data_IF_878196550066
#
_entry.id   IF_878196550066
#
_cell.length_a   1.000
_cell.length_b   1.000
_cell.length_c   1.000
_cell.angle_alpha   90.00
_cell.angle_beta   90.00
_cell.angle_gamma   90.00
#
_symmetry.space_group_name_H-M   'P 1'
#
loop_
_entity.id
_entity.type
_entity.pdbx_description
1 polymer ?
#
# COMPACT_ATOMS: atom_id res chain seq x y z
N UNK A 1 -16.78 -19.90 2.91
CA UNK A 1 -15.06 -19.62 3.16
C UNK A 1 -15.13 -19.16 4.49
N UNK A 2 -13.85 -19.68 4.97
CA UNK A 2 -13.66 -19.30 6.42
C UNK A 2 -12.09 -18.07 6.20
N UNK A 3 -12.57 -17.34 7.16
CA UNK A 3 -11.29 -15.65 6.76
C UNK A 3 -11.18 -15.68 8.09
N UNK A 4 -10.03 -15.65 8.90
CA UNK A 4 -8.75 -15.50 10.07
C UNK A 4 -8.53 -14.29 9.58
N UNK A 5 -8.85 -13.06 10.49
CA UNK A 5 -8.39 -11.86 10.64
C UNK A 5 -7.72 -11.95 12.36
N UNK A 6 -6.06 -12.01 11.54
CA UNK A 6 -4.89 -12.40 13.02
C UNK A 6 -4.97 -10.88 13.34
N UNK A 7 -5.37 -10.57 14.32
CA UNK A 7 -5.16 -9.32 14.93
C UNK A 7 -3.80 -9.08 15.99
N UNK A 8 -3.18 -8.08 15.85
CA UNK A 8 -2.14 -8.37 16.81
C UNK A 8 -2.09 -6.93 17.73
N UNK A 9 -1.39 -6.68 19.14
CA UNK A 9 -1.75 -5.67 19.63
C UNK A 9 -1.18 -4.07 19.01
N UNK A 10 -2.17 -3.27 19.29
CA UNK A 10 -1.67 -1.95 18.67
C UNK A 10 -2.82 -2.12 16.92
N UNK A 11 -3.19 -3.14 16.72
CA UNK A 11 -3.86 -3.24 15.46
C UNK A 11 -4.36 -2.09 15.00
N UNK A 12 -4.50 -1.46 13.87
CA UNK A 12 -4.99 -0.08 13.16
C UNK A 12 -6.52 -0.18 13.30
N UNK A 13 -7.07 0.61 13.95
CA UNK A 13 -8.45 0.48 14.03
C UNK A 13 -9.33 0.48 12.95
N UNK A 14 -9.01 1.53 12.21
CA UNK A 14 -9.84 1.66 10.75
C UNK A 14 -9.17 1.15 10.00
N UNK A 15 -8.22 0.18 9.69
CA UNK A 15 -8.07 -0.91 9.05
C UNK A 15 -8.54 -2.69 9.84
N UNK A 16 -8.92 -2.41 10.66
CA UNK A 16 -9.72 -3.77 11.24
C UNK A 16 -10.77 -3.38 11.10
N UNK A 17 -11.36 -2.42 10.89
CA UNK A 17 -12.99 -2.43 11.07
C UNK A 17 -13.35 -2.35 9.69
N UNK A 18 -12.72 -1.66 8.49
CA UNK A 18 -13.04 -2.09 6.74
C UNK A 18 -12.95 -3.35 6.60
N UNK A 19 -12.15 -4.17 7.57
CA UNK A 19 -12.63 -5.85 6.57
C UNK A 19 -13.30 -6.12 7.64
N UNK A 20 -13.27 -5.99 8.77
CA UNK A 20 -14.95 -6.34 9.33
C UNK A 20 -15.90 -5.86 8.54
N UNK A 21 -16.02 -4.59 8.91
CA UNK A 21 -17.45 -4.26 8.18
C UNK A 21 -17.81 -4.85 6.69
N UNK A 22 -16.55 -5.30 5.81
CA UNK A 22 -16.36 -5.66 4.53
C UNK A 22 -17.20 -6.85 4.26
N UNK A 23 -16.56 -7.81 5.69
CA UNK A 23 -17.39 -9.11 5.10
C UNK A 23 -18.80 -9.10 5.71
N UNK A 24 -19.04 -8.11 6.69
CA UNK A 24 -20.41 -8.40 7.31
C UNK A 24 -21.37 -7.65 6.15
N UNK A 25 -20.71 -7.11 5.72
CA UNK A 25 -22.10 -6.01 4.63
C UNK A 25 -22.28 -7.34 3.58
N UNK A 26 -20.96 -7.72 3.11
CA UNK A 26 -21.16 -9.31 1.79
C UNK A 26 -21.81 -10.02 2.45
N UNK A 27 -21.96 -10.68 3.56
CA UNK A 27 -22.58 -11.49 4.23
C UNK A 27 -24.57 -11.25 3.97
N UNK A 28 -24.73 -10.07 5.02
CA UNK A 28 -25.58 -9.15 4.75
C UNK A 28 -26.61 -9.32 3.44
N UNK A 29 -25.92 -8.83 2.44
CA UNK A 29 -26.09 -8.53 1.16
C UNK A 29 -26.59 -10.00 0.16
N UNK A 30 -25.87 -11.12 0.62
CA UNK A 30 -25.63 -12.32 0.11
C UNK A 30 -26.95 -13.03 0.39
N UNK A 31 -27.46 -12.74 1.45
CA UNK A 31 -28.65 -13.28 2.55
C UNK A 31 -30.09 -12.77 2.10
N UNK A 32 -30.04 -11.08 1.66
CA UNK A 32 -30.70 -10.16 1.48
C UNK A 32 -31.10 -10.42 -0.48
N UNK A 33 -30.00 -11.17 -0.84
CA UNK A 33 -29.90 -11.15 -2.30
C UNK A 33 -30.28 -12.79 -2.64
N UNK A 34 -30.62 -13.43 -2.03
CA UNK A 34 -30.98 -14.76 -2.40
C UNK A 34 -29.22 -15.30 -2.95
N UNK A 35 -28.19 -15.06 -2.81
CA UNK A 35 -27.02 -15.68 -3.04
C UNK A 35 -26.89 -16.85 -2.13
N UNK A 36 -27.07 -17.96 -2.66
CA UNK A 36 -26.94 -19.52 -2.17
C UNK A 36 -25.10 -19.92 -1.81
N UNK A 37 -24.77 -20.21 -0.73
CA UNK A 37 -23.52 -21.09 -0.77
C UNK A 37 -22.29 -20.10 -0.32
N UNK A 38 -22.67 -18.50 -0.77
CA UNK A 38 -21.30 -17.46 -0.38
C UNK A 38 -21.32 -16.58 0.30
N UNK A 39 -21.09 -17.69 2.02
CA UNK A 39 -20.72 -17.14 3.45
C UNK A 39 -19.10 -16.62 3.37
N UNK A 40 -18.88 -15.81 4.17
CA UNK A 40 -17.77 -15.82 5.27
C UNK A 40 -17.94 -15.77 6.60
N UNK A 41 -17.33 -16.92 6.93
CA UNK A 41 -17.52 -17.01 8.38
C UNK A 41 -15.62 -16.52 9.47
N UNK A 42 -15.93 -15.07 9.04
CA UNK A 42 -15.01 -14.11 9.73
C UNK A 42 -14.53 -14.27 10.97
N UNK A 43 -13.53 -14.49 11.34
CA UNK A 43 -12.97 -14.53 12.83
C UNK A 43 -11.82 -13.83 13.28
N UNK A 44 -11.99 -13.15 14.16
CA UNK A 44 -10.68 -12.57 14.93
C UNK A 44 -10.18 -13.05 15.38
N UNK A 45 -8.74 -13.44 15.70
CA UNK A 45 -8.24 -14.10 16.25
C UNK A 45 -6.58 -13.80 16.47
N UNK A 46 -6.55 -14.05 17.83
CA UNK A 46 -4.80 -13.65 17.94
C UNK A 46 -3.64 -14.78 18.46
N UNK A 47 -2.52 -14.27 18.89
CA UNK A 47 -1.87 -15.12 19.58
C UNK A 47 -1.60 -14.83 20.83
N UNK A 48 -2.45 -13.91 21.47
CA UNK A 48 -2.21 -13.50 23.00
C UNK A 48 -3.87 -13.13 23.38
N UNK A 49 -4.27 -13.15 24.28
CA UNK A 49 -5.75 -13.73 25.07
C UNK A 49 -6.50 -12.20 25.18
N UNK A 50 -5.30 -11.13 24.76
CA UNK A 50 -6.12 -9.51 25.02
C UNK A 50 -5.60 -8.51 24.22
N UNK A 51 -6.08 -8.04 23.14
CA UNK A 51 -5.79 -6.94 22.39
C UNK A 51 -6.53 -6.10 22.45
N UNK A 52 -5.10 -4.96 22.14
CA UNK A 52 -5.92 -3.67 22.15
C UNK A 52 -5.66 -3.06 20.85
N UNK A 53 -6.32 -2.24 20.40
CA UNK A 53 -6.39 -1.73 19.02
C UNK A 53 -5.30 -0.03 18.98
N UNK A 54 -5.13 0.65 18.49
CA UNK A 54 -4.01 1.87 18.42
C UNK A 54 -4.25 3.01 19.14
N UNK A 55 -6.09 2.73 19.31
CA UNK A 55 -6.72 3.87 20.04
C UNK A 55 -6.86 3.17 21.65
N UNK A 56 -6.46 2.26 22.27
CA UNK A 56 -7.02 1.34 23.55
C UNK A 56 -8.42 0.94 23.61
N UNK A 57 -9.13 0.75 21.84
CA UNK A 57 -9.97 -0.44 22.16
C UNK A 57 -9.57 -1.40 22.26
N UNK A 58 -10.46 -2.24 23.24
CA UNK A 58 -9.98 -3.92 23.52
C UNK A 58 -10.99 -4.83 22.39
N UNK A 59 -10.21 -5.76 21.67
CA UNK A 59 -10.50 -6.41 20.61
C UNK A 59 -11.31 -7.61 20.81
N UNK A 60 -12.53 -8.26 20.85
CA UNK A 60 -12.75 -9.73 21.18
C UNK A 60 -11.65 -10.68 20.08
N UNK A 61 -11.22 -11.33 20.88
CA UNK A 61 -10.42 -12.45 20.01
C UNK A 61 -10.80 -13.75 20.41
N UNK A 62 -11.35 -14.79 19.17
CA UNK A 62 -11.50 -16.36 19.36
C UNK A 62 -10.36 -17.16 19.45
N UNK A 63 -11.03 -18.23 20.37
CA UNK A 63 -9.76 -19.59 20.50
C UNK A 63 -9.14 -19.76 18.76
N UNK A 64 -8.23 -19.93 18.16
CA UNK A 64 -7.79 -20.76 17.51
C UNK A 64 -7.82 -22.58 17.17
N UNK A 65 -8.35 -22.41 16.67
CA UNK A 65 -9.26 -23.91 16.83
C UNK A 65 -8.09 -25.15 15.74
N UNK A 66 -8.88 -26.07 16.03
CA UNK A 66 -7.88 -27.48 14.61
C UNK A 66 -7.68 -26.97 13.38
N UNK A 67 -8.96 -26.45 12.74
CA UNK A 67 -9.07 -26.32 11.40
C UNK A 67 -8.74 -25.18 10.98
N UNK A 68 -7.93 -25.16 10.34
CA UNK A 68 -6.90 -24.23 9.44
C UNK A 68 -8.23 -22.98 8.62
N UNK A 69 -7.60 -21.67 8.12
CA UNK A 69 -8.94 -20.99 7.47
C UNK A 69 -8.30 -21.34 6.37
N UNK A 70 -9.68 -21.14 5.03
CA UNK A 70 -9.04 -20.67 3.72
C UNK A 70 -8.31 -19.33 3.39
N UNK A 71 -8.48 -18.21 4.52
CA UNK A 71 -8.10 -17.36 4.06
C UNK A 71 -7.04 -16.28 5.16
N UNK A 72 -5.91 -16.12 5.51
CA UNK A 72 -5.80 -15.19 6.33
C UNK A 72 -5.63 -13.83 6.12
N UNK A 73 -6.07 -12.90 6.93
CA UNK A 73 -6.36 -11.36 6.49
C UNK A 73 -5.52 -10.80 8.04
N UNK A 74 -4.05 -10.00 7.74
CA UNK A 74 -3.24 -9.70 8.30
C UNK A 74 -3.53 -8.25 8.16
N UNK A 75 -3.92 -7.53 9.16
CA UNK A 75 -4.14 -6.02 9.33
C UNK A 75 -3.02 -5.08 9.27
N UNK A 76 -3.10 -3.92 9.35
CA UNK A 76 -2.12 -3.30 9.96
C UNK A 76 -2.01 -3.04 11.33
N UNK A 77 -0.98 -2.74 12.43
CA UNK A 77 -0.42 -2.22 13.31
C UNK A 77 0.00 -0.57 13.41
N UNK A 78 -0.63 0.22 14.23
CA UNK A 78 -0.89 1.18 14.27
C UNK A 78 0.95 2.02 14.36
N UNK A 79 1.90 2.03 13.91
CA UNK A 79 3.30 2.54 14.10
C UNK A 79 3.28 2.74 12.29
N UNK A 80 3.74 4.19 12.48
CA UNK A 80 3.57 5.10 11.48
C UNK A 80 4.96 5.71 11.00
N UNK A 81 5.99 5.29 12.09
CA UNK A 81 7.17 5.96 11.79
C UNK A 81 8.02 4.78 11.97
N UNK A 82 9.24 5.14 11.23
CA UNK A 82 10.04 3.73 10.90
C UNK A 82 10.78 3.26 12.38
N UNK A 83 11.38 3.72 13.16
CA UNK A 83 11.76 3.97 14.80
C UNK A 83 10.86 2.92 15.50
N UNK A 84 9.35 3.38 15.88
CA UNK A 84 8.25 3.28 16.52
C UNK A 84 7.80 1.43 15.87
N UNK A 85 7.68 1.33 14.68
CA UNK A 85 8.03 0.11 13.64
C UNK A 85 8.88 -1.11 13.82
N UNK A 86 10.01 -0.55 13.36
CA UNK A 86 11.19 -1.47 13.84
C UNK A 86 11.41 -1.58 15.61
N UNK A 87 10.87 -1.02 16.71
CA UNK A 87 11.04 -1.82 17.70
C UNK A 87 9.59 -2.73 17.98
N UNK A 88 8.48 -2.30 17.14
CA UNK A 88 6.77 -3.08 16.85
C UNK A 88 6.89 -4.30 16.53
N UNK A 89 7.91 -4.32 15.52
CA UNK A 89 8.27 -5.72 14.62
C UNK A 89 9.21 -6.68 15.72
N UNK A 90 10.40 -6.21 16.62
CA UNK A 90 11.08 -7.40 17.47
C UNK A 90 10.41 -7.84 18.60
N UNK A 91 8.32 -7.39 18.92
CA UNK A 91 7.97 -7.92 19.76
C UNK A 91 7.54 -9.36 19.59
N UNK A 92 7.45 -9.85 20.82
CA UNK A 92 7.56 -11.78 20.61
C UNK A 92 6.14 -11.98 20.29
N UNK A 93 5.00 -11.10 20.24
CA UNK A 93 3.87 -11.31 19.44
C UNK A 93 3.56 -11.53 18.07
N UNK A 94 4.55 -10.92 17.79
CA UNK A 94 5.01 -10.52 15.95
C UNK A 94 5.97 -12.03 15.47
N UNK A 95 6.61 -12.41 16.78
CA UNK A 95 7.75 -13.83 16.09
C UNK A 95 6.21 -15.12 16.82
N UNK A 96 5.50 -14.81 17.28
CA UNK A 96 4.47 -15.92 17.14
C UNK A 96 3.50 -16.04 16.49
N UNK A 97 3.41 -14.99 15.60
CA UNK A 97 2.53 -14.54 14.47
C UNK A 97 3.37 -15.18 13.46
N UNK A 98 4.53 -14.21 13.40
CA UNK A 98 5.25 -15.40 12.00
C UNK A 98 5.53 -16.81 12.06
N UNK A 99 5.77 -17.35 13.39
CA UNK A 99 5.54 -18.70 13.39
C UNK A 99 4.02 -19.56 13.13
N UNK A 100 2.93 -18.95 13.70
CA UNK A 100 1.35 -19.13 12.91
C UNK A 100 1.15 -19.31 11.56
N UNK A 101 1.54 -17.80 11.13
CA UNK A 101 1.10 -17.61 9.69
C UNK A 101 2.13 -18.45 8.61
N UNK A 102 3.49 -19.42 9.03
CA UNK A 102 3.96 -20.02 8.13
C UNK A 102 3.39 -21.56 8.09
N UNK A 103 2.41 -21.18 9.45
CA UNK A 103 1.73 -23.13 9.50
C UNK A 103 0.70 -23.10 9.15
N UNK A 104 -0.15 -21.81 8.88
CA UNK A 104 -1.44 -21.89 7.98
C UNK A 104 -1.08 -22.06 6.43
N UNK A 105 0.02 -21.35 6.18
CA UNK A 105 0.65 -21.93 4.81
C UNK A 105 0.71 -22.72 4.73
N UNK A 106 2.04 -23.48 5.16
CA UNK A 106 1.86 -25.12 4.97
C UNK A 106 0.72 -25.82 4.76
N UNK A 107 -0.70 -25.69 5.13
CA UNK A 107 -1.83 -26.04 5.33
C UNK A 107 -2.88 -25.65 3.84
N UNK A 108 -2.12 -24.47 3.25
CA UNK A 108 -2.65 -23.82 1.80
C UNK A 108 -3.56 -23.05 1.72
N UNK A 109 -3.62 -22.09 3.33
CA UNK A 109 -4.52 -20.80 3.60
C UNK A 109 -3.54 -20.02 2.55
N UNK A 110 -4.82 -19.46 1.82
CA UNK A 110 -4.41 -17.52 1.21
C UNK A 110 -4.13 -16.46 2.18
N UNK A 111 -3.09 -16.29 1.83
CA UNK A 111 -2.12 -15.37 3.21
C UNK A 111 -2.37 -13.77 2.20
N UNK A 112 -2.98 -13.19 3.29
CA UNK A 112 -3.43 -11.71 2.77
C UNK A 112 -2.73 -10.23 3.97
N UNK A 113 -2.07 -9.64 3.20
CA UNK A 113 -2.19 -8.47 4.28
C UNK A 113 -2.21 -7.07 3.64
N UNK A 114 -2.40 -6.03 4.70
CA UNK A 114 -2.71 -4.94 3.80
C UNK A 114 -1.92 -3.56 5.05
N UNK A 115 -1.10 -2.63 4.17
CA UNK A 115 -0.57 -1.73 4.69
C UNK A 115 0.62 -1.84 5.32
N UNK A 116 0.87 -1.76 6.67
CA UNK A 116 2.07 -2.69 7.80
C UNK A 116 1.86 -3.78 7.82
N UNK A 117 0.63 -4.47 8.01
CA UNK A 117 0.92 -5.53 7.71
C UNK A 117 1.05 -6.53 7.18
N UNK A 118 1.78 -6.12 5.56
CA UNK A 118 2.65 -6.64 4.97
C UNK A 118 3.82 -6.80 5.74
N UNK A 119 4.65 -6.07 6.74
CA UNK A 119 5.92 -6.16 7.12
C UNK A 119 5.71 -7.47 8.26
N UNK A 120 4.73 -7.17 8.74
CA UNK A 120 4.28 -8.80 9.71
C UNK A 120 4.28 -9.91 8.87
N UNK A 121 3.52 -10.12 7.49
CA UNK A 121 3.66 -11.27 6.58
C UNK A 121 5.05 -11.34 6.57
N UNK A 122 6.24 -10.51 6.43
CA UNK A 122 7.32 -10.42 5.67
C UNK A 122 8.30 -11.06 6.88
N UNK A 123 8.04 -10.63 8.28
CA UNK A 123 8.50 -11.28 9.23
C UNK A 123 8.64 -12.58 9.72
N UNK A 124 7.52 -13.20 8.75
CA UNK A 124 7.29 -14.87 8.34
C UNK A 124 8.49 -15.29 7.58
N UNK A 125 9.03 -14.59 6.42
CA UNK A 125 9.92 -15.07 5.49
C UNK A 125 8.94 -15.20 4.59
N UNK A 126 7.77 -15.19 4.36
CA UNK A 126 6.67 -15.83 3.46
C UNK A 126 6.81 -15.43 2.17
N UNK A 127 6.74 -13.57 2.48
CA UNK A 127 6.86 -12.73 1.33
C UNK A 127 8.27 -12.89 0.47
N UNK A 128 9.59 -13.84 1.07
CA UNK A 128 10.38 -14.22 -0.07
C UNK A 128 10.85 -14.50 -0.87
N UNK A 129 11.60 -13.69 -2.25
CA UNK A 129 11.30 -14.05 -3.66
C UNK A 129 9.64 -14.10 -4.27
N UNK A 130 9.05 -12.97 -3.38
CA UNK A 130 7.83 -12.90 -3.94
C UNK A 130 6.98 -11.10 -4.03
N UNK A 131 6.16 -11.06 -5.49
CA UNK A 131 5.86 -9.88 -5.24
C UNK A 131 5.10 -9.37 -4.32
N UNK A 132 5.09 -8.24 -3.38
CA UNK A 132 4.60 -7.25 -2.73
C UNK A 132 4.13 -5.59 -2.99
N UNK A 133 3.20 -5.38 -1.99
CA UNK A 133 3.22 -4.16 -2.11
C UNK A 133 3.03 -3.75 -0.60
N UNK A 134 3.07 -2.65 0.04
CA UNK A 134 2.98 -1.98 1.32
C UNK A 134 2.18 -0.59 0.99
N UNK A 135 2.45 -0.27 2.66
CA UNK A 135 2.09 1.30 2.46
C UNK A 135 3.37 2.04 1.92
N UNK A 136 3.19 3.00 0.99
CA UNK A 136 3.75 3.82 0.28
C UNK A 136 4.83 4.42 0.84
N UNK A 137 4.90 5.31 2.13
CA UNK A 137 5.96 6.27 3.14
C UNK A 137 7.16 5.22 3.42
N UNK A 138 7.07 4.03 3.76
CA UNK A 138 7.55 3.39 4.54
C UNK A 138 7.99 2.19 3.47
N UNK A 139 8.13 2.43 2.11
CA UNK A 139 8.73 2.12 0.82
C UNK A 139 10.19 1.54 1.15
N UNK A 140 11.01 2.91 1.34
CA UNK A 140 12.72 2.74 2.46
C UNK A 140 12.75 1.68 2.98
N UNK A 141 12.16 1.43 4.25
CA UNK A 141 12.43 1.20 5.07
C UNK A 141 11.90 -0.72 4.82
N UNK A 142 11.04 -1.27 3.92
CA UNK A 142 10.88 -2.33 4.10
C UNK A 142 11.56 -3.02 2.74
N UNK A 143 12.46 -1.76 1.66
CA UNK A 143 13.40 -2.51 0.82
C UNK A 143 14.59 -3.04 1.72
N UNK A 144 15.10 -1.95 2.64
CA UNK A 144 16.03 -2.33 3.09
C UNK A 144 16.14 -3.93 4.48
N UNK A 145 15.01 -3.91 5.00
CA UNK A 145 14.70 -4.68 5.36
C UNK A 145 14.27 -6.04 5.21
N UNK A 146 13.76 -5.84 3.82
CA UNK A 146 13.41 -7.36 3.43
C UNK A 146 13.95 -7.38 1.88
N UNK A 147 14.98 -7.52 1.88
CA UNK A 147 15.60 -7.46 0.02
C UNK A 147 15.40 -8.20 -0.64
N UNK A 148 15.18 -9.47 -0.17
CA UNK A 148 14.70 -10.88 -1.05
C UNK A 148 13.02 -10.40 -1.84
N UNK A 149 12.17 -9.40 -1.12
CA UNK A 149 10.84 -8.90 -1.72
C UNK A 149 10.56 -8.31 -3.23
N UNK A 150 10.19 -8.48 -4.03
CA UNK A 150 10.00 -7.99 -5.12
C UNK A 150 8.74 -6.80 -4.76
N UNK A 151 9.09 -5.15 -4.50
CA UNK A 151 8.08 -4.71 -3.83
C UNK A 151 7.49 -4.05 -5.16
N UNK A 152 6.63 -3.93 -5.63
CA UNK A 152 5.63 -2.77 -6.76
C UNK A 152 5.17 -1.96 -5.53
N UNK A 153 5.34 -0.74 -5.41
CA UNK A 153 4.73 0.43 -4.32
C UNK A 153 3.63 0.72 -5.23
N UNK A 154 3.65 1.23 -6.37
CA UNK A 154 2.56 1.86 -7.52
C UNK A 154 1.26 0.74 -7.60
N UNK A 155 1.10 -0.25 -6.97
CA UNK A 155 -0.31 -0.76 -7.23
C UNK A 155 -0.66 -1.08 -5.97
N UNK A 156 -2.09 -0.58 -5.69
CA UNK A 156 -2.89 -0.92 -4.68
C UNK A 156 -2.84 -2.16 -3.98
N UNK A 157 -3.19 -3.44 -5.11
CA UNK A 157 -3.15 -4.82 -4.67
C UNK A 157 -2.24 -5.43 -5.47
N UNK A 158 -1.36 -6.47 -4.71
CA UNK A 158 -0.31 -7.19 -5.20
C UNK A 158 -0.55 -8.62 -5.23
N UNK A 159 -0.59 -9.30 -6.44
CA UNK A 159 -0.77 -10.79 -6.22
C UNK A 159 0.28 -11.48 -6.42
N UNK A 160 0.84 -12.59 -5.94
CA UNK A 160 2.03 -13.09 -6.09
C UNK A 160 1.72 -15.03 -5.60
N UNK A 161 0.88 -15.60 -6.89
CA UNK A 161 0.56 -16.66 -5.70
C UNK A 161 -0.25 -16.75 -5.31
N UNK A 162 -0.46 -17.76 -4.11
CA UNK A 162 -1.46 -17.15 -2.89
C UNK A 162 -1.44 -16.46 -2.02
N UNK A 163 -0.31 -15.26 -1.91
CA UNK A 163 -0.12 -14.18 -1.16
C UNK A 163 -0.39 -12.99 -1.72
N UNK A 164 -1.28 -12.16 -1.14
CA UNK A 164 -1.85 -10.93 -1.57
C UNK A 164 -1.77 -9.83 -0.41
N UNK A 165 -1.18 -9.01 -1.31
CA UNK A 165 -0.73 -7.53 -0.42
C UNK A 165 -1.34 -6.18 -0.56
N UNK A 166 -2.18 -5.40 0.22
CA UNK A 166 -2.50 -4.10 -0.53
C UNK A 166 -1.69 -2.94 0.32
N UNK A 167 -1.83 -1.66 -0.35
CA UNK A 167 -0.87 -0.73 -0.10
C UNK A 167 -1.44 0.42 1.15
N UNK A 168 -1.42 1.26 1.31
CA UNK A 168 -1.73 2.50 2.24
C UNK A 168 -3.11 1.67 3.23
N UNK A 169 -3.16 2.82 4.35
CA UNK A 169 -4.36 2.81 5.10
C UNK A 169 -5.64 2.49 4.83
N UNK A 170 -6.20 3.01 4.06
CA UNK A 170 -7.77 2.57 3.15
C UNK A 170 -7.96 0.96 2.03
N UNK A 171 -6.67 0.72 2.07
CA UNK A 171 -6.41 -0.37 1.04
C UNK A 171 -6.86 -1.77 1.36
N UNK A 172 -7.04 -1.48 3.33
CA UNK A 172 -7.79 -2.65 3.91
C UNK A 172 -8.75 -3.18 3.42
N UNK A 173 -9.75 -2.14 2.91
CA UNK A 173 -11.09 -2.38 2.02
C UNK A 173 -10.89 -2.95 0.83
N UNK A 174 -10.20 -2.22 0.01
CA UNK A 174 -9.73 -3.05 -1.28
C UNK A 174 -9.41 -4.29 -1.23
N UNK A 175 -8.30 -4.33 -0.09
CA UNK A 175 -7.88 -6.46 -0.12
C UNK A 175 -9.49 -7.03 0.36
N UNK A 176 -10.09 -6.60 1.55
CA UNK A 176 -11.36 -7.02 1.56
C UNK A 176 -12.29 -7.47 0.56
N UNK A 177 -12.68 -6.13 -0.61
CA UNK A 177 -13.43 -6.39 -1.56
C UNK A 177 -13.10 -7.16 -2.63
N UNK A 178 -11.72 -7.69 -2.44
CA UNK A 178 -10.70 -8.57 -3.51
C UNK A 178 -10.99 -9.49 -3.09
N UNK A 179 -10.64 -10.20 -1.90
CA UNK A 179 -11.61 -11.72 -1.74
C UNK A 179 -12.58 -12.00 -1.75
N UNK A 180 -12.98 -10.94 -1.53
CA UNK A 180 -15.13 -11.09 -1.83
C UNK A 180 -15.21 -11.34 -3.06
N UNK A 181 -14.48 -10.81 -4.49
CA UNK A 181 -14.67 -10.81 -5.78
C UNK A 181 -14.04 -12.39 -6.27
N UNK A 182 -12.75 -12.72 -5.46
CA UNK A 182 -12.32 -13.70 -5.80
C UNK A 182 -13.29 -15.01 -5.47
N UNK A 183 -14.80 -14.89 -4.43
CA UNK A 183 -15.50 -15.94 -4.52
C UNK A 183 -16.97 -15.54 -5.06
N UNK A 184 -17.33 -14.17 -5.19
CA UNK A 184 -17.99 -13.58 -5.97
C UNK A 184 -17.88 -12.36 -6.50
N UNK A 185 -17.71 -11.85 -7.96
CA UNK A 185 -17.50 -10.80 -8.83
C UNK A 185 -18.61 -10.07 -8.34
N UNK A 186 -20.05 -10.52 -8.52
CA UNK A 186 -20.98 -9.77 -8.36
C UNK A 186 -21.10 -9.26 -7.20
N UNK A 187 -21.33 -10.31 -6.08
CA UNK A 187 -21.41 -9.61 -4.53
C UNK A 187 -19.92 -8.75 -4.08
N UNK A 188 -19.00 -8.72 -5.03
CA UNK A 188 -17.91 -7.96 -4.32
C UNK A 188 -18.15 -6.35 -5.04
N UNK A 189 -18.81 -6.18 -6.18
CA UNK A 189 -19.65 -5.69 -7.02
C UNK A 189 -20.84 -4.39 -5.68
N UNK A 190 -21.91 -5.30 -5.28
CA UNK A 190 -23.03 -5.12 -4.79
C UNK A 190 -22.17 -4.21 -3.25
N UNK A 191 -21.05 -4.96 -2.67
CA UNK A 191 -20.97 -4.65 -1.81
C UNK A 191 -19.82 -3.00 -1.79
N UNK A 192 -19.19 -3.13 -3.11
CA UNK A 192 -18.31 -1.51 -3.41
C UNK A 192 -19.81 -0.52 -3.37
N UNK A 193 -20.63 -1.06 -3.99
CA UNK A 193 -21.86 0.10 -4.23
C UNK A 193 -22.55 0.48 -2.70
N UNK A 194 -22.69 -0.64 -2.46
CA UNK A 194 -23.51 -0.65 -0.87
C UNK A 194 -22.78 0.51 0.16
N UNK A 195 -21.02 0.09 0.19
CA UNK A 195 -20.00 0.84 1.08
C UNK A 195 -20.15 2.07 0.73
N UNK A 196 -20.59 2.85 -1.24
CA UNK A 196 -20.28 3.56 -1.90
C UNK A 196 -18.10 3.54 -1.76
N UNK A 197 -17.73 2.35 -2.40
CA UNK A 197 -16.23 2.28 -2.04
C UNK A 197 -15.74 2.49 -3.52
N UNK A 198 -15.07 3.48 -4.27
CA UNK A 198 -14.17 3.52 -6.00
C UNK A 198 -13.28 2.40 -6.25
N UNK A 199 -13.15 2.29 -7.17
CA UNK A 199 -12.02 1.37 -7.45
C UNK A 199 -10.60 1.94 -7.71
N UNK A 200 -9.91 1.63 -6.78
CA UNK A 200 -8.70 2.31 -7.08
C UNK A 200 -7.27 1.73 -7.36
N UNK A 201 -6.92 1.47 -8.88
CA UNK A 201 -6.00 0.34 -9.02
C UNK A 201 -4.38 0.51 -8.74
N UNK A 202 -4.32 2.06 -8.14
CA UNK A 202 -2.90 2.39 -7.60
C UNK A 202 -2.98 3.21 -6.98
N UNK A 203 -1.76 3.21 -6.20
CA UNK A 203 -1.80 4.18 -5.10
C UNK A 203 -0.59 5.18 -5.06
N UNK A 204 -0.19 5.31 -6.75
CA UNK A 204 0.60 7.07 -6.86
C UNK A 204 0.27 7.33 -7.05
N UNK A 205 -1.32 7.40 -7.21
CA UNK A 205 -2.15 8.98 -7.21
C UNK A 205 -1.92 9.39 -6.08
N UNK A 206 -1.76 9.13 -4.76
CA UNK A 206 -2.15 9.76 -3.18
C UNK A 206 -0.68 9.44 -2.98
N UNK A 207 0.38 8.95 -3.51
CA UNK A 207 1.94 8.91 -2.78
C UNK A 207 2.46 10.16 -2.84
N UNK A 208 2.79 10.88 -1.53
CA UNK A 208 3.21 12.40 -1.39
C UNK A 208 4.78 11.80 -1.60
N UNK A 209 5.97 12.61 -2.63
CA UNK A 209 6.99 12.11 -2.60
C UNK A 209 8.00 12.64 -1.34
N UNK A 210 7.19 13.97 -1.07
CA UNK A 210 7.99 14.70 -0.09
C UNK A 210 7.57 13.35 1.39
N UNK A 211 7.18 12.84 1.79
CA UNK A 211 6.69 11.99 2.87
C UNK A 211 7.40 10.55 2.54
N UNK A 212 8.40 10.43 1.64
CA UNK A 212 9.34 9.16 2.06
C UNK A 212 9.97 9.10 3.20
N UNK A 213 10.40 8.21 3.95
CA UNK A 213 11.04 8.46 5.31
C UNK A 213 11.73 7.47 5.26
N UNK A 214 13.09 8.79 4.79
CA UNK A 214 14.52 7.69 4.90
C UNK A 214 15.49 8.80 5.72
N UNK A 215 16.73 8.64 5.71
CA UNK A 215 17.80 9.23 6.18
C UNK A 215 18.96 8.61 5.48
N UNK A 216 19.13 8.79 4.10
CA UNK A 216 20.20 9.02 3.40
C UNK A 216 20.13 10.29 2.75
N UNK A 217 21.06 11.17 3.70
CA UNK A 217 21.61 12.80 3.05
C UNK A 217 22.26 12.77 1.85
N UNK A 218 22.96 11.76 0.70
CA UNK A 218 22.66 12.00 -0.57
C UNK A 218 21.16 12.21 -1.69
N UNK A 219 20.42 11.22 -0.82
CA UNK A 219 19.50 11.17 -1.70
C UNK A 219 18.46 12.57 -1.64
N UNK A 220 18.51 12.58 0.09
CA UNK A 220 17.88 13.76 0.97
C UNK A 220 18.61 15.33 0.12
N UNK A 221 19.76 15.35 -0.31
CA UNK A 221 20.53 16.66 -1.26
C UNK A 221 19.60 16.60 -2.91
N UNK A 222 19.54 15.65 -2.97
CA UNK A 222 19.17 15.19 -4.88
C UNK A 222 17.55 15.52 -4.36
N UNK A 223 16.83 14.93 -3.17
CA UNK A 223 15.46 15.80 -3.67
C UNK A 223 15.10 17.03 -3.36
N UNK A 224 15.92 17.90 -2.42
CA UNK A 224 16.27 19.37 -2.45
C UNK A 224 15.88 20.07 -3.87
N UNK A 225 17.83 19.82 -4.67
CA UNK A 225 17.71 19.98 -5.45
C UNK A 225 16.71 19.72 -7.27
N UNK A 226 15.77 18.55 -7.30
CA UNK A 226 15.04 18.50 -7.82
C UNK A 226 13.80 19.06 -7.75
N UNK A 227 13.18 19.31 -6.09
CA UNK A 227 12.39 20.11 -5.98
C UNK A 227 12.59 21.43 -6.39
N UNK A 228 13.46 22.71 -6.60
CA UNK A 228 14.14 23.62 -6.98
C UNK A 228 14.05 23.84 -8.53
N UNK A 229 13.75 22.52 -9.05
CA UNK A 229 14.11 22.54 -10.80
C UNK A 229 13.21 21.80 -11.64
N UNK A 230 11.94 22.19 -10.42
CA UNK A 230 10.84 21.24 -11.64
C UNK A 230 10.70 22.02 -13.00
N UNK A 231 10.34 22.85 -12.85
CA UNK A 231 10.28 23.61 -14.50
C UNK A 231 11.32 23.64 -15.36
N UNK A 232 12.68 23.12 -14.89
CA UNK A 232 13.91 22.61 -15.75
C UNK A 232 14.25 21.84 -16.27
N UNK A 233 14.70 21.61 -17.41
CA UNK A 233 15.54 20.40 -18.17
C UNK A 233 15.59 19.54 -17.00
N UNK A 234 15.51 18.02 -16.81
CA UNK A 234 16.55 17.01 -15.90
C UNK A 234 17.84 16.60 -17.13
N UNK A 235 18.72 17.00 -16.38
CA UNK A 235 20.60 16.55 -16.66
C UNK A 235 21.03 15.34 -15.21
N UNK A 236 21.53 14.56 -15.01
CA UNK A 236 21.91 13.65 -14.43
C UNK A 236 23.17 14.08 -14.51
N UNK A 237 24.21 14.54 -14.73
CA UNK A 237 25.25 15.07 -14.88
C UNK A 237 25.10 16.30 -14.28
N UNK A 238 23.78 17.38 -14.23
CA UNK A 238 24.21 18.48 -13.33
C UNK A 238 23.22 18.07 -12.14
N UNK A 239 22.63 16.99 -11.93
CA UNK A 239 21.91 16.47 -10.39
C UNK A 239 23.08 16.30 -9.97
N UNK A 240 24.33 14.90 -10.47
CA UNK A 240 25.45 14.52 -9.79
C UNK A 240 26.09 15.42 -9.33
N UNK A 241 26.65 16.38 -9.86
CA UNK A 241 27.40 17.49 -9.77
C UNK A 241 27.17 18.22 -8.39
N UNK A 242 25.59 18.54 -8.47
CA UNK A 242 24.71 19.51 -7.42
C UNK A 242 24.91 18.99 -6.14
N UNK A 243 24.67 17.27 -6.11
CA UNK A 243 25.10 17.28 -4.81
C UNK A 243 26.53 16.50 -4.07
N UNK A 244 27.61 16.89 -5.01
CA UNK A 244 29.14 16.37 -5.08
C UNK A 244 28.72 14.98 -5.02
N UNK A 245 28.33 14.06 -6.12
CA UNK A 245 28.51 12.68 -5.96
C UNK A 245 28.50 12.42 -7.45
N UNK A 246 29.00 11.02 -8.07
CA UNK A 246 28.87 10.26 -9.49
C UNK A 246 27.29 10.25 -9.76
N UNK A 247 27.52 10.22 -11.07
CA UNK A 247 26.06 9.60 -11.70
C UNK A 247 25.94 8.15 -10.76
N UNK A 248 26.97 7.81 -11.28
CA UNK A 248 26.51 5.85 -10.85
C UNK A 248 26.16 5.56 -9.35
N UNK A 249 26.81 6.58 -8.33
CA UNK A 249 27.07 6.73 -6.81
C UNK A 249 25.09 7.04 -6.83
N UNK A 250 24.84 8.42 -7.27
CA UNK A 250 23.78 8.69 -7.28
C UNK A 250 22.47 8.06 -7.75
N UNK A 251 22.66 7.64 -8.73
CA UNK A 251 21.37 6.07 -9.32
C UNK A 251 21.25 5.17 -8.35
N UNK A 252 22.81 5.13 -7.55
CA UNK A 252 22.82 3.41 -6.65
C UNK A 252 22.01 3.59 -5.63
N UNK A 253 22.34 5.15 -5.09
CA UNK A 253 21.57 5.76 -3.61
C UNK A 253 19.90 5.82 -3.90
N UNK A 254 19.49 6.54 -4.55
CA UNK A 254 18.57 6.10 -5.41
C UNK A 254 17.83 5.12 -5.74
N UNK A 255 18.31 4.10 -6.12
CA UNK A 255 17.36 2.80 -6.43
C UNK A 255 17.70 2.36 -4.78
N UNK A 256 18.38 1.94 -4.16
CA UNK A 256 18.45 1.12 -2.95
C UNK A 256 17.93 2.05 -2.30
N UNK A 257 17.11 3.25 -2.32
CA UNK A 257 16.59 3.76 -0.86
C UNK A 257 14.97 4.24 -1.22
N UNK A 258 14.51 4.34 -2.52
CA UNK A 258 13.54 4.96 -3.41
C UNK A 258 13.40 3.75 -4.02
N UNK A 259 14.15 2.87 -4.73
CA UNK A 259 14.04 2.25 -6.04
C UNK A 259 13.26 2.83 -6.56
N UNK A 260 13.90 3.86 -7.18
CA UNK A 260 13.62 4.95 -8.14
C UNK A 260 15.03 5.64 -9.02
N UNK A 261 15.10 5.74 -10.19
CA UNK A 261 15.75 6.42 -10.63
C UNK A 261 15.70 7.86 -10.67
N UNK A 262 17.16 8.97 -10.59
CA UNK A 262 16.66 10.04 -10.39
C UNK A 262 16.13 10.75 -11.52
N UNK A 263 16.05 10.27 -12.97
CA UNK A 263 14.61 10.99 -13.58
C UNK A 263 13.45 10.14 -13.46
N UNK A 264 13.53 8.98 -13.06
CA UNK A 264 11.73 8.38 -12.45
C UNK A 264 11.29 9.30 -11.70
N UNK A 265 11.90 9.58 -9.85
CA UNK A 265 12.11 10.45 -9.15
C UNK A 265 10.91 11.61 -9.34
N UNK A 266 12.23 12.60 -10.67
CA UNK A 266 12.37 13.83 -10.64
C UNK A 266 10.72 13.69 -11.79
N UNK A 267 10.36 13.10 -12.58
CA UNK A 267 9.18 12.82 -13.25
C UNK A 267 8.22 12.29 -11.97
N UNK A 268 8.15 12.20 -11.00
CA UNK A 268 7.21 11.50 -10.00
C UNK A 268 6.95 12.99 -9.02
N UNK A 269 7.58 13.82 -8.75
CA UNK A 269 7.97 15.56 -8.50
C UNK A 269 6.77 16.42 -9.27
N UNK A 270 7.29 16.13 -10.74
CA UNK A 270 6.33 16.62 -11.62
C UNK A 270 4.76 16.60 -11.76
N UNK A 271 4.47 14.73 -12.00
CA UNK A 271 3.27 14.77 -12.05
C UNK A 271 2.52 15.43 -10.74
N UNK A 272 3.28 14.91 -9.45
CA UNK A 272 2.35 15.40 -8.11
C UNK A 272 2.10 16.56 -8.24
N UNK A 273 3.11 17.45 -8.47
CA UNK A 273 3.08 18.88 -8.96
C UNK A 273 1.37 19.74 -9.90
N UNK A 274 1.71 18.64 -11.02
CA UNK A 274 0.70 18.72 -11.98
C UNK A 274 -0.51 18.45 -11.59
N UNK A 275 -0.77 17.05 -10.98
CA UNK A 275 -2.37 16.93 -9.86
C UNK A 275 -2.70 18.04 -9.24
N UNK A 276 -1.67 18.72 -8.13
CA UNK A 276 -2.15 19.65 -7.18
C UNK A 276 -2.19 20.41 -8.27
N UNK A 277 -1.77 21.02 -8.95
CA UNK A 277 -2.70 22.32 -9.84
C UNK A 277 -4.14 22.03 -10.55
N UNK A 278 -4.14 21.22 -11.44
CA UNK A 278 -4.79 20.67 -11.96
C UNK A 278 -6.68 20.68 -10.98
N UNK A 279 -6.04 19.81 -9.79
CA UNK A 279 -6.75 19.90 -8.67
C UNK A 279 -7.25 21.18 -7.98
N UNK A 280 -6.15 22.54 -7.45
CA UNK A 280 -6.62 23.79 -7.24
C UNK A 280 -6.55 24.60 -8.35
N UNK A 281 -6.71 24.86 -9.57
CA UNK A 281 -6.35 25.69 -10.32
C UNK A 281 -7.87 25.71 -11.32
N UNK A 282 -7.84 26.36 -12.22
CA UNK A 282 -8.49 26.79 -13.59
C UNK A 282 -7.74 26.36 -14.83
N UNK A 283 -6.35 26.34 -14.35
CA UNK A 283 -5.65 26.76 -15.43
C UNK A 283 -5.53 25.64 -16.41
N UNK A 284 -5.36 26.45 -17.45
CA UNK A 284 -5.57 25.16 -18.57
C UNK A 284 -4.41 23.92 -18.74
N UNK A 285 -4.24 22.61 -19.67
CA UNK A 285 -3.52 21.58 -19.45
C UNK A 285 -2.02 22.27 -19.74
N UNK A 286 -2.45 23.16 -21.29
CA UNK A 286 -1.12 23.76 -21.50
C UNK A 286 0.13 24.61 -20.47
N UNK A 287 -1.01 25.56 -19.85
CA UNK A 287 -0.52 25.96 -19.03
C UNK A 287 0.19 25.01 -17.67
N UNK A 288 -0.88 24.19 -16.75
CA UNK A 288 -0.15 23.75 -15.89
C UNK A 288 1.02 22.94 -16.30
N UNK A 289 1.49 22.22 -18.04
CA UNK A 289 2.51 21.66 -18.77
C UNK A 289 3.76 22.50 -18.43
N UNK A 290 3.48 23.53 -18.86
CA UNK A 290 4.71 24.68 -18.32
C UNK A 290 4.89 24.95 -17.34
N UNK A 291 4.06 25.46 -16.20
CA UNK A 291 4.41 25.39 -14.99
C UNK A 291 4.91 24.06 -13.97
N UNK A 292 5.19 22.67 -14.93
CA UNK A 292 6.03 21.67 -14.67
C UNK A 292 7.13 21.15 -15.15
N UNK A 293 7.18 22.05 -16.60
CA UNK A 293 8.70 21.83 -17.25
C UNK A 293 8.11 20.94 -18.27
N UNK A 294 6.71 20.97 -18.75
CA UNK A 294 6.82 19.92 -20.39
C UNK A 294 6.52 21.16 -21.47
N UNK A 295 7.14 20.94 -22.49
CA UNK A 295 7.03 21.90 -23.62
C UNK A 295 5.36 21.72 -23.77
N UNK A 296 4.46 20.88 -24.00
CA UNK A 296 3.12 20.59 -24.45
C UNK A 296 2.44 19.74 -23.78
N UNK A 297 1.11 19.94 -23.66
CA UNK A 297 0.21 19.15 -22.89
C UNK A 297 -0.25 18.05 -23.71
N UNK A 298 0.19 17.16 -24.38
CA UNK A 298 0.34 15.65 -24.84
C UNK A 298 1.06 14.92 -24.28
N UNK A 299 2.23 15.44 -24.11
CA UNK A 299 3.52 14.62 -23.64
C UNK A 299 2.93 14.62 -21.95
N UNK A 300 2.34 15.66 -21.25
CA UNK A 300 1.93 16.01 -19.58
C UNK A 300 0.40 14.88 -19.69
N UNK A 301 -0.34 14.80 -20.34
CA UNK A 301 -1.34 13.77 -20.94
C UNK A 301 -0.74 12.40 -20.77
N UNK A 302 0.23 12.46 -21.49
CA UNK A 302 0.83 10.79 -21.40
C UNK A 302 1.44 10.45 -20.74
N UNK A 303 2.27 10.82 -19.61
CA UNK A 303 2.50 10.76 -18.31
C UNK A 303 1.73 10.73 -17.15
N UNK A 304 0.42 11.28 -17.29
CA UNK A 304 -0.33 11.05 -16.57
C UNK A 304 -1.22 9.97 -16.73
N UNK A 305 -1.31 9.56 -17.82
CA UNK A 305 -2.09 8.08 -17.94
C UNK A 305 -1.41 6.94 -17.71
N UNK A 306 -0.60 7.21 -18.12
CA UNK A 306 0.09 5.87 -17.85
C UNK A 306 1.02 5.73 -16.29
N UNK A 307 0.80 6.93 -15.20
CA UNK A 307 1.65 7.02 -14.00
C UNK A 307 0.60 6.99 -13.17
N UNK A 308 -0.89 7.30 -13.48
CA UNK A 308 -2.33 7.43 -12.27
C UNK A 308 -3.09 6.73 -13.19
N UNK A 309 -2.96 5.99 -14.12
CA UNK A 309 -4.29 5.05 -15.15
C UNK A 309 -5.37 5.47 -15.44
N UNK A 310 -5.47 7.15 -14.77
CA UNK A 310 -6.28 7.97 -14.86
C UNK A 310 -6.30 9.27 -15.92
N UNK A 311 -7.59 9.81 -16.32
CA UNK A 311 -7.42 11.12 -17.50
C UNK A 311 -7.58 12.17 -16.63
N UNK A 312 -6.93 13.42 -17.53
CA UNK A 312 -6.95 14.54 -16.16
C UNK A 312 -8.74 15.20 -16.28
N UNK A 313 -9.84 14.77 -17.12
CA UNK A 313 -11.26 15.29 -16.46
C UNK A 313 -11.24 14.28 -14.91
N UNK A 314 -10.54 13.05 -14.85
CA UNK A 314 -11.13 12.58 -13.55
C UNK A 314 -10.17 12.49 -12.39
N UNK A 315 -9.26 13.82 -12.70
CA UNK A 315 -8.28 14.30 -11.90
C UNK A 315 -8.77 15.65 -11.20
N UNK A 316 -9.44 16.31 -12.40
CA UNK A 316 -10.09 17.37 -11.95
C UNK A 316 -11.53 16.88 -10.89
N UNK A 317 -12.30 15.98 -11.40
CA UNK A 317 -13.46 15.49 -10.88
C UNK A 317 -13.53 15.11 -9.30
N UNK A 318 -11.83 14.80 -8.78
CA UNK A 318 -11.94 14.25 -7.55
C UNK A 318 -10.87 15.43 -6.79
N UNK A 319 -11.21 16.80 -7.13
CA UNK A 319 -10.85 17.80 -6.14
C UNK A 319 -11.72 18.67 -5.22
#
# INVERSE_FOLDING_TARGET
>A
MRVFVLVLDSVFDLGLSAVLDAFQTANELAEMSGFSGERFDVRTVAVRKSIKTSHGLTVPVQTIGSRAPDCVVVPAIGFKMPEALEAALARPDIQDAAVLLRQWDQKGAMMTAACIGTFVMAESGLLDHQRATTTWWLVPMFRRRYPSVSLDESQMIVKSGRFVTAGAALSHMDLALWIIRAVSPKLASLTAKYLIVDSRPTQSAYALTDHLVHSDLLVQRFEDWARARLTHGFDLNEAARAVASSKRTLARHMHAVLGKSPLSYFQSLRVERAVHLLKTSDASVDEVAARVGYADATTLRNLLRRRLKIGIKEIRRTA
#
